data_IF_861098236065
#
_entry.id   IF_861098236065
#
_cell.length_a   1.000
_cell.length_b   1.000
_cell.length_c   1.000
_cell.angle_alpha   90.00
_cell.angle_beta   90.00
_cell.angle_gamma   90.00
#
_symmetry.space_group_name_H-M   'P 1'
#
loop_
_entity.id
_entity.type
_entity.pdbx_description
1 polymer ?
#
# COMPACT_ATOMS: atom_id res chain seq x y z
N UNK A 1 11.86 13.46 -21.45
CA UNK A 1 12.24 14.54 -20.63
C UNK A 1 10.14 14.58 -19.54
N UNK A 2 9.55 14.48 -20.86
CA UNK A 2 7.99 14.61 -20.11
C UNK A 2 7.51 13.24 -18.76
N UNK A 3 7.81 12.09 -19.54
CA UNK A 3 7.25 11.32 -18.59
C UNK A 3 7.95 11.02 -17.61
N UNK A 4 9.41 11.80 -17.04
CA UNK A 4 10.14 11.93 -15.89
C UNK A 4 9.34 13.01 -15.37
N UNK A 5 9.33 14.10 -15.31
CA UNK A 5 8.28 14.94 -14.81
C UNK A 5 7.08 14.20 -14.30
N UNK A 6 6.31 13.78 -15.57
CA UNK A 6 5.46 13.06 -14.98
C UNK A 6 4.94 12.16 -13.84
N UNK A 7 6.04 11.35 -13.80
CA UNK A 7 6.44 10.47 -12.65
C UNK A 7 6.73 11.20 -11.25
N UNK A 8 7.52 11.82 -10.97
CA UNK A 8 7.98 13.01 -9.98
C UNK A 8 6.22 13.50 -9.77
N UNK A 9 5.34 14.03 -10.75
CA UNK A 9 4.34 14.51 -10.16
C UNK A 9 3.19 13.38 -9.79
N UNK A 10 3.18 12.23 -10.20
CA UNK A 10 2.88 11.16 -9.58
C UNK A 10 2.67 10.68 -8.34
N UNK A 11 4.12 10.56 -8.10
CA UNK A 11 5.12 10.48 -6.66
C UNK A 11 4.52 11.21 -5.73
N UNK A 12 4.99 12.06 -5.72
CA UNK A 12 4.04 13.78 -5.00
C UNK A 12 2.44 13.52 -4.82
N UNK A 13 1.98 13.62 -5.70
CA UNK A 13 0.12 13.58 -5.60
C UNK A 13 -0.29 12.06 -4.84
N UNK A 14 0.34 11.00 -5.12
CA UNK A 14 0.02 10.12 -4.28
C UNK A 14 0.49 10.02 -2.83
N UNK A 15 1.97 10.65 -2.59
CA UNK A 15 2.33 10.86 -1.22
C UNK A 15 0.98 11.81 -0.69
N UNK A 16 0.87 12.85 -1.26
CA UNK A 16 -0.09 14.36 -0.61
C UNK A 16 -1.43 13.90 -0.56
N UNK A 17 -2.25 12.62 -0.95
CA UNK A 17 -3.62 12.46 -0.49
C UNK A 17 -3.07 10.79 0.31
N UNK A 18 -2.26 10.45 0.79
CA UNK A 18 -2.78 9.74 1.17
C UNK A 18 -2.96 9.73 2.89
N UNK A 19 -3.94 8.70 3.26
CA UNK A 19 -3.98 8.99 4.75
C UNK A 19 -3.68 9.09 5.79
N UNK A 20 -3.35 9.92 6.54
CA UNK A 20 -2.08 9.87 7.63
C UNK A 20 -2.87 11.04 8.98
N UNK A 21 -2.48 10.07 10.19
CA UNK A 21 -3.27 10.98 11.54
C UNK A 21 -2.55 12.76 11.42
N UNK A 22 -1.18 12.90 10.69
CA UNK A 22 -0.90 13.86 10.41
C UNK A 22 -1.81 15.49 9.99
N UNK A 23 -2.36 14.58 8.59
CA UNK A 23 -3.13 15.35 8.26
C UNK A 23 -4.41 15.82 8.40
N UNK A 24 -5.04 14.43 8.95
CA UNK A 24 -5.95 14.18 9.81
C UNK A 24 -6.36 13.47 11.32
N UNK A 25 -6.10 14.30 12.34
CA UNK A 25 -5.78 13.59 13.88
C UNK A 25 -7.04 12.86 13.96
N UNK A 26 -8.45 13.16 13.81
CA UNK A 26 -9.30 11.80 14.03
C UNK A 26 -9.47 10.68 13.01
N UNK A 27 -8.62 10.75 12.02
CA UNK A 27 -8.51 9.52 11.23
C UNK A 27 -8.58 8.52 12.48
N UNK A 28 -9.38 7.53 11.76
CA UNK A 28 -9.26 5.98 12.61
C UNK A 28 -8.06 4.96 12.59
N UNK A 29 -7.17 4.79 13.29
CA UNK A 29 -5.89 4.11 13.33
C UNK A 29 -5.77 3.09 12.41
N UNK A 30 -6.54 2.27 11.67
CA UNK A 30 -6.84 1.44 10.85
C UNK A 30 -7.10 2.13 9.45
N UNK A 31 -7.60 3.29 9.37
CA UNK A 31 -7.18 3.47 7.64
C UNK A 31 -6.16 4.64 7.44
N UNK A 32 -4.86 4.76 8.48
CA UNK A 32 -3.93 5.02 8.33
C UNK A 32 -2.81 4.39 7.24
N UNK A 33 -2.22 5.17 5.94
CA UNK A 33 -1.08 4.65 5.21
C UNK A 33 -2.30 4.15 3.80
N UNK A 34 -3.42 4.01 4.05
CA UNK A 34 -4.49 3.77 2.71
C UNK A 34 -4.46 5.19 1.72
N UNK A 35 -5.38 5.06 0.80
CA UNK A 35 -5.94 5.93 0.15
C UNK A 35 -7.86 5.90 0.12
N UNK A 36 -8.34 6.90 0.14
CA UNK A 36 -9.82 6.91 0.19
C UNK A 36 -10.07 7.10 -1.74
N UNK A 37 -9.41 5.62 -2.17
CA UNK A 37 -9.94 5.78 -3.58
C UNK A 37 -10.99 5.63 -3.80
N UNK A 38 -12.41 6.44 -3.98
CA UNK A 38 -13.96 6.32 -3.95
C UNK A 38 -14.31 5.60 -5.18
N UNK A 39 -14.61 4.57 -4.85
CA UNK A 39 -15.63 3.54 -6.05
C UNK A 39 -17.00 3.49 -4.86
N UNK A 40 -17.83 3.88 -5.54
CA UNK A 40 -19.48 3.43 -5.07
C UNK A 40 -19.30 4.05 -3.28
N UNK A 41 -18.91 5.53 -3.12
CA UNK A 41 -19.26 6.80 -2.25
C UNK A 41 -18.57 6.20 -1.14
N UNK A 42 -17.86 5.18 -1.25
CA UNK A 42 -16.97 4.68 0.56
C UNK A 42 -16.10 5.68 0.51
N UNK A 43 -15.87 6.05 1.84
CA UNK A 43 -14.76 7.59 2.21
C UNK A 43 -13.52 6.80 2.78
N UNK A 44 -13.52 5.88 3.15
CA UNK A 44 -12.42 5.33 3.95
C UNK A 44 -11.72 4.77 3.30
N UNK A 45 -9.74 4.40 3.74
CA UNK A 45 -9.32 3.96 2.94
C UNK A 45 -9.37 2.13 2.76
N UNK A 46 -9.31 1.40 1.19
CA UNK A 46 -9.97 0.37 1.21
C UNK A 46 -8.99 -0.37 0.30
N UNK A 47 -8.86 -1.64 0.09
CA UNK A 47 -7.97 -2.52 -0.51
C UNK A 47 -7.03 -1.82 -1.70
N UNK A 48 -8.17 -1.26 -2.39
CA UNK A 48 -7.85 -0.09 -3.45
C UNK A 48 -6.51 0.87 -3.41
N UNK A 49 -6.41 1.01 -2.62
CA UNK A 49 -4.79 1.30 -1.43
C UNK A 49 -3.64 0.45 -2.38
N UNK A 50 -3.61 -0.65 -2.44
CA UNK A 50 -2.55 -1.51 -3.15
C UNK A 50 -2.50 -1.18 -4.66
N UNK A 51 -3.13 -0.19 -5.63
CA UNK A 51 -2.75 0.60 -6.64
C UNK A 51 -1.52 1.54 -6.48
N UNK A 52 -2.00 2.37 -5.75
CA UNK A 52 -1.00 3.35 -5.48
C UNK A 52 0.37 2.95 -4.81
N UNK A 53 -0.14 2.09 -3.74
CA UNK A 53 1.21 1.52 -3.26
C UNK A 53 2.47 0.60 -4.10
N UNK A 54 1.63 -0.15 -5.39
CA UNK A 54 2.26 -1.33 -6.01
C UNK A 54 3.12 0.56 -7.10
N UNK A 55 2.49 1.41 -7.42
CA UNK A 55 2.90 2.74 -8.55
C UNK A 55 4.07 3.22 -7.62
N UNK A 56 3.88 3.27 -6.43
CA UNK A 56 4.69 4.23 -5.97
C UNK A 56 6.32 3.22 -5.43
N UNK A 57 6.02 1.74 -5.35
CA UNK A 57 7.24 1.04 -4.90
C UNK A 57 7.81 0.49 -6.42
N UNK A 58 7.07 0.53 -7.93
CA UNK A 58 7.59 0.29 -8.95
C UNK A 58 8.49 2.25 -9.36
N UNK A 59 7.71 3.40 -8.86
CA UNK A 59 8.55 4.73 -8.85
C UNK A 59 9.53 4.74 -8.05
N UNK A 60 9.91 4.32 -6.90
CA UNK A 60 11.24 3.94 -6.59
C UNK A 60 12.41 3.21 -6.95
N UNK A 61 11.93 2.18 -8.12
CA UNK A 61 12.62 1.19 -8.83
C UNK A 61 13.73 2.06 -9.81
N UNK A 62 15.50 2.16 -9.69
CA UNK A 62 15.79 3.06 -9.87
C UNK A 62 16.31 1.70 -11.44
N UNK A 63 15.61 0.75 -11.44
CA UNK A 63 16.24 0.31 -12.95
C UNK A 63 14.83 0.52 -14.36
N UNK A 64 13.62 0.62 -13.41
CA UNK A 64 12.72 1.08 -14.55
C UNK A 64 12.65 1.90 -14.97
N UNK A 65 13.48 3.11 -14.04
CA UNK A 65 13.54 4.66 -14.66
C UNK A 65 14.94 5.51 -14.71
N UNK A 66 15.45 4.79 -13.78
CA UNK A 66 17.18 5.61 -14.48
C UNK A 66 17.40 6.33 -13.44
N UNK A 67 16.24 6.73 -11.88
CA UNK A 67 16.55 7.70 -11.35
C UNK A 67 16.21 7.04 -9.87
N UNK A 68 17.27 7.17 -8.87
CA UNK A 68 17.03 7.10 -7.43
C UNK A 68 16.15 8.10 -6.65
N UNK A 69 14.86 8.07 -6.62
CA UNK A 69 14.27 9.14 -6.24
C UNK A 69 13.64 8.03 -4.90
N UNK A 70 14.36 7.61 -4.06
CA UNK A 70 14.21 7.14 -2.89
C UNK A 70 14.31 7.92 -1.97
N UNK A 71 13.37 9.41 -1.59
CA UNK A 71 13.50 9.87 -0.80
C UNK A 71 12.67 9.19 0.57
N UNK A 72 13.39 10.06 1.70
CA UNK A 72 12.70 9.34 2.63
C UNK A 72 10.99 9.72 3.16
N UNK A 73 10.63 10.67 3.15
CA UNK A 73 9.01 10.62 2.75
C UNK A 73 8.60 10.14 1.90
N UNK A 74 8.80 9.45 0.40
CA UNK A 74 7.84 8.66 -0.08
C UNK A 74 8.52 7.00 0.73
N UNK A 75 9.36 6.83 1.27
CA UNK A 75 9.76 5.10 1.79
C UNK A 75 8.80 5.53 3.25
N UNK A 76 8.81 6.25 3.91
CA UNK A 76 7.70 6.28 4.85
C UNK A 76 6.11 6.24 4.53
N UNK A 77 5.64 6.55 3.29
CA UNK A 77 4.52 6.59 2.62
C UNK A 77 4.22 5.09 1.96
N UNK A 78 5.56 4.75 1.16
CA UNK A 78 5.56 3.25 1.11
C UNK A 78 5.06 2.25 2.63
N UNK A 79 5.96 2.05 3.18
CA UNK A 79 5.85 1.76 4.78
C UNK A 79 4.34 1.67 5.42
N UNK A 80 3.88 2.76 5.22
CA UNK A 80 2.40 3.20 5.76
C UNK A 80 1.19 2.41 5.04
N UNK A 81 1.39 2.50 3.82
CA UNK A 81 0.44 1.80 2.54
C UNK A 81 1.28 0.39 3.00
N UNK A 82 2.20 -0.39 2.99
CA UNK A 82 2.17 -1.90 2.97
C UNK A 82 1.61 -2.42 4.67
N UNK A 83 2.02 -1.76 5.58
CA UNK A 83 1.27 -2.00 7.21
C UNK A 83 0.15 -1.93 6.68
N UNK A 84 -0.69 -0.79 6.21
CA UNK A 84 -2.45 -1.24 6.10
C UNK A 84 -2.49 -2.46 5.65
N UNK A 85 -1.93 -2.21 4.09
CA UNK A 85 -2.35 -3.55 3.29
C UNK A 85 -2.27 -5.28 4.12
N UNK A 86 -1.10 -5.01 5.11
CA UNK A 86 -0.88 -5.96 5.99
C UNK A 86 -1.44 -6.16 6.85
N UNK A 87 -2.88 -5.35 7.77
CA UNK A 87 -3.65 -5.40 8.28
C UNK A 87 -4.88 -5.81 7.58
N UNK A 88 -5.69 -5.22 6.15
CA UNK A 88 -5.92 -6.52 5.49
C UNK A 88 -5.87 -7.97 5.08
N UNK A 89 -4.67 -8.35 5.42
CA UNK A 89 -4.60 -9.78 5.39
C UNK A 89 -5.27 -10.48 6.04
N UNK A 90 -6.41 -11.39 5.84
CA UNK A 90 -6.91 -12.30 6.76
C UNK A 90 -5.56 -13.45 7.83
N UNK A 91 -5.61 -13.25 8.83
CA UNK A 91 -5.10 -14.25 9.47
C UNK A 91 -5.63 -15.42 10.27
N UNK A 92 -5.16 -16.22 10.95
CA UNK A 92 -5.97 -17.36 11.73
C UNK A 92 -7.06 -16.34 12.78
N UNK A 93 -6.62 -15.25 13.24
CA UNK A 93 -7.68 -14.81 14.53
C UNK A 93 -9.02 -14.11 13.43
N UNK A 94 -8.78 -14.19 11.95
CA UNK A 94 -9.60 -13.18 11.24
C UNK A 94 -10.86 -14.37 10.68
N UNK A 95 -9.97 -15.48 10.63
CA UNK A 95 -10.98 -16.98 10.30
C UNK A 95 -12.14 -17.35 10.43
N UNK A 96 -12.90 -16.78 11.57
CA UNK A 96 -13.74 -17.22 12.18
C UNK A 96 -15.00 -16.28 10.73
N UNK A 97 -14.32 -15.52 10.60
CA UNK A 97 -15.93 -14.27 9.50
C UNK A 97 -15.81 -15.43 8.11
N UNK A 98 -15.07 -15.94 8.17
CA UNK A 98 -14.83 -16.76 6.53
C UNK A 98 -15.46 -18.22 6.55
N UNK A 99 -15.68 -18.51 5.44
CA UNK A 99 -16.63 -20.08 4.80
C UNK A 99 -15.97 -20.98 5.05
N UNK A 100 -14.72 -20.80 4.43
CA UNK A 100 -13.52 -21.79 4.30
C UNK A 100 -12.54 -21.20 4.67
N UNK A 101 -11.66 -21.06 6.07
CA UNK A 101 -10.74 -20.58 6.91
C UNK A 101 -9.45 -21.04 5.75
N UNK A 102 -9.07 -22.21 5.47
CA UNK A 102 -8.08 -22.70 4.80
C UNK A 102 -7.82 -21.56 3.35
N UNK A 103 -8.91 -21.48 2.82
CA UNK A 103 -8.66 -21.07 1.26
C UNK A 103 -8.41 -19.33 1.58
N UNK A 104 -8.86 -18.59 2.68
CA UNK A 104 -8.86 -17.28 2.74
C UNK A 104 -7.90 -16.57 3.55
N UNK A 105 -7.04 -17.78 4.27
CA UNK A 105 -5.67 -17.42 5.31
C UNK A 105 -4.68 -16.47 4.03
N UNK A 106 -4.47 -15.60 3.98
CA UNK A 106 -3.33 -14.95 3.13
C UNK A 106 -3.67 -13.60 2.17
N UNK A 107 -4.92 -14.23 1.82
CA UNK A 107 -5.70 -13.44 1.29
C UNK A 107 -5.86 -11.56 1.63
N UNK A 108 -6.43 -10.85 1.24
CA UNK A 108 -6.51 -9.11 1.38
C UNK A 108 -7.69 -9.28 1.03
N UNK A 109 -8.35 -8.44 2.43
CA UNK A 109 -9.80 -8.57 2.56
C UNK A 109 -10.16 -6.84 1.93
N UNK A 110 -11.05 -6.70 1.53
CA UNK A 110 -11.53 -5.64 0.50
C UNK A 110 -11.47 -4.44 1.20
N UNK A 111 -11.90 -4.46 3.06
CA UNK A 111 -11.77 -3.31 3.87
C UNK A 111 -11.79 -3.70 5.13
N UNK A 112 -11.20 -2.70 5.93
CA UNK A 112 -11.35 -3.30 7.50
C UNK A 112 -12.68 -3.64 7.88
N UNK A 113 -13.81 -3.74 7.49
CA UNK A 113 -15.18 -3.93 8.02
C UNK A 113 -15.67 -4.85 6.64
N UNK A 114 -15.12 -5.04 5.81
CA UNK A 114 -15.63 -6.18 4.35
C UNK A 114 -14.52 -7.39 4.65
N UNK A 115 -15.22 -8.51 4.73
CA UNK A 115 -14.84 -9.70 4.68
C UNK A 115 -14.10 -10.16 3.19
N UNK A 116 -15.12 -9.84 2.12
CA UNK A 116 -14.87 -9.93 0.88
C UNK A 116 -13.36 -9.45 0.36
N UNK A 117 -12.71 -11.12 -0.67
CA UNK A 117 -11.41 -10.51 -1.22
C UNK A 117 -10.94 -10.52 -2.86
N UNK A 118 -11.62 -9.25 -3.12
CA UNK A 118 -11.26 -8.92 -4.11
C UNK A 118 -9.90 -9.42 -5.08
N UNK A 119 -9.92 -10.42 -5.86
CA UNK A 119 -8.91 -11.01 -7.11
C UNK A 119 -7.85 -9.65 -7.18
N UNK A 120 -8.44 -8.90 -7.97
CA UNK A 120 -7.27 -7.71 -7.97
C UNK A 120 -6.59 -6.84 -7.33
N UNK A 121 -7.37 -7.06 -5.85
CA UNK A 121 -6.47 -6.29 -4.86
C UNK A 121 -5.53 -7.32 -4.35
N UNK A 122 -5.82 -8.74 -4.01
CA UNK A 122 -4.63 -9.65 -3.87
C UNK A 122 -3.63 -9.59 -4.75
N UNK A 123 -3.69 -9.63 -5.98
CA UNK A 123 -2.61 -9.62 -6.72
C UNK A 123 -1.78 -8.43 -7.22
N UNK A 124 -2.16 -7.26 -6.95
CA UNK A 124 -1.94 -5.76 -6.64
C UNK A 124 -1.29 -5.80 -5.49
N UNK A 125 -1.87 -6.15 -4.57
CA UNK A 125 -0.39 -6.49 -3.11
C UNK A 125 0.45 -7.27 -3.08
N UNK A 126 0.64 -8.13 -4.13
CA UNK A 126 1.49 -9.25 -4.21
C UNK A 126 2.63 -8.51 -5.09
N UNK A 127 2.42 -8.22 -5.87
CA UNK A 127 3.06 -6.99 -6.80
C UNK A 127 3.82 -5.84 -5.97
N UNK A 128 3.39 -4.97 -5.38
CA UNK A 128 3.54 -4.40 -4.35
C UNK A 128 3.99 -4.51 -3.30
N UNK A 129 4.17 -5.84 -2.97
CA UNK A 129 5.09 -6.12 -1.75
C UNK A 129 6.14 -6.91 -2.54
N UNK A 130 6.33 -7.30 -3.92
CA UNK A 130 7.30 -8.01 -4.52
C UNK A 130 8.76 -6.73 -4.73
N UNK A 131 7.78 -5.86 -5.70
CA UNK A 131 8.67 -4.76 -5.63
C UNK A 131 9.18 -3.74 -4.22
N UNK A 132 8.18 -3.72 -3.36
CA UNK A 132 8.77 -3.17 -1.87
C UNK A 132 10.37 -3.65 -1.35
N UNK A 133 9.95 -5.20 -1.36
CA UNK A 133 10.89 -6.01 -1.33
C UNK A 133 12.35 -5.74 -1.26
N UNK A 134 12.22 -5.70 -3.15
CA UNK A 134 13.93 -5.20 -3.54
C UNK A 134 14.59 -3.85 -2.96
N UNK A 135 13.46 -3.17 -2.91
CA UNK A 135 13.81 -1.83 -2.30
C UNK A 135 13.94 -1.47 -0.90
N UNK A 136 13.43 -2.13 -0.13
CA UNK A 136 13.87 -2.42 1.55
C UNK A 136 14.95 -3.21 1.67
N UNK A 137 15.81 -3.86 0.91
CA UNK A 137 16.78 -4.64 0.70
C UNK A 137 18.25 -3.50 0.45
N UNK A 138 17.98 -2.56 -0.44
CA UNK A 138 18.75 -1.62 -0.57
C UNK A 138 18.61 -0.46 0.56
N UNK A 139 17.67 -0.49 1.39
CA UNK A 139 18.24 0.94 2.43
C UNK A 139 19.52 -0.03 2.97
N UNK A 140 20.09 1.32 3.43
CA UNK A 140 21.22 1.03 4.13
C UNK A 140 21.59 1.21 5.23
N UNK A 141 20.17 1.25 5.78
CA UNK A 141 19.64 1.60 7.67
C UNK A 141 18.95 0.01 7.54
N UNK A 142 18.89 -1.15 7.03
CA UNK A 142 17.91 -2.44 7.22
C UNK A 142 19.45 -3.06 7.34
N UNK A 143 20.22 -3.90 7.02
CA UNK A 143 21.77 -4.37 7.37
C UNK A 143 22.21 -4.22 9.07
N UNK A 144 21.78 -2.81 9.87
CA UNK A 144 21.94 -2.92 10.81
C UNK A 144 21.47 -3.25 11.79
N UNK A 145 20.66 -4.18 12.27
CA UNK A 145 20.21 -5.14 13.12
C UNK A 145 20.43 -6.16 12.91
#
# INVERSE_FOLDING_TARGET
MKAKEAWNLLQILIAQHQLTQKLNPDLAADLVGGWPITANGVTGATAESSRPALALALAMNPDLFGIPNTNHETMECLKLALRFLKQLQVDQAACYAFRDPSKSIGGIRAAPWDSSQPLGANATTLLAILQARDLFTLDPKSTKN
#
